data_IF_837118982673
#
_entry.id   IF_837118982673
#
_cell.length_a   1.000
_cell.length_b   1.000
_cell.length_c   1.000
_cell.angle_alpha   90.00
_cell.angle_beta   90.00
_cell.angle_gamma   90.00
#
_symmetry.space_group_name_H-M   'P 1'
#
loop_
_entity.id
_entity.type
_entity.pdbx_description
1 polymer ?
#
# COMPACT_ATOMS: atom_id res chain seq x y z
N UNK A 1 2.93 -19.21 -25.52
CA UNK A 1 3.89 -19.69 -23.70
C UNK A 1 4.07 -17.85 -23.22
N UNK A 2 3.43 -17.07 -22.37
CA UNK A 2 4.02 -15.91 -22.24
C UNK A 2 5.41 -15.89 -21.15
N UNK A 3 6.03 -15.42 -21.72
CA UNK A 3 7.20 -15.52 -20.67
C UNK A 3 7.34 -13.92 -19.96
N UNK A 4 7.65 -14.08 -18.34
CA UNK A 4 7.75 -12.34 -17.88
C UNK A 4 9.67 -12.88 -17.21
N UNK A 5 10.17 -11.40 -17.17
CA UNK A 5 11.37 -11.06 -16.45
C UNK A 5 11.09 -11.38 -14.82
N UNK A 6 12.05 -12.30 -14.24
CA UNK A 6 12.27 -12.70 -12.84
C UNK A 6 13.93 -11.95 -12.82
N UNK A 7 14.38 -10.84 -12.02
CA UNK A 7 13.68 -10.19 -11.51
C UNK A 7 12.85 -9.14 -12.75
N UNK A 8 11.92 -8.48 -11.98
CA UNK A 8 11.62 -7.20 -12.99
C UNK A 8 12.87 -6.37 -12.98
N UNK A 9 12.60 -6.04 -14.38
CA UNK A 9 13.45 -4.89 -14.91
C UNK A 9 12.77 -3.34 -14.56
N UNK A 10 12.38 -3.16 -13.55
CA UNK A 10 11.79 -1.09 -13.09
C UNK A 10 12.67 -0.47 -13.61
N UNK A 11 12.59 1.07 -14.16
CA UNK A 11 13.19 1.96 -14.24
C UNK A 11 13.17 2.59 -12.79
N UNK A 12 14.01 2.83 -12.23
CA UNK A 12 14.12 3.12 -11.11
C UNK A 12 15.02 4.31 -10.76
N UNK A 13 14.70 5.61 -10.02
CA UNK A 13 15.12 6.62 -9.64
C UNK A 13 15.53 6.63 -8.61
N UNK A 14 16.39 7.17 -7.55
CA UNK A 14 16.50 7.25 -6.48
C UNK A 14 16.23 8.47 -6.01
N UNK A 15 15.04 8.52 -5.03
CA UNK A 15 14.56 9.10 -4.14
C UNK A 15 15.26 9.93 -3.27
N UNK A 16 15.74 11.17 -3.28
CA UNK A 16 16.35 12.11 -2.11
C UNK A 16 15.16 12.40 -0.95
N UNK A 17 15.61 12.14 0.01
CA UNK A 17 14.13 12.76 1.08
C UNK A 17 15.24 13.88 2.13
N UNK A 18 14.94 15.31 1.79
CA UNK A 18 15.51 16.07 2.76
C UNK A 18 14.33 15.83 4.10
N UNK A 19 14.66 14.87 5.64
CA UNK A 19 14.42 15.47 6.23
C UNK A 19 14.95 16.49 6.85
N UNK A 20 14.44 17.52 7.50
CA UNK A 20 14.71 18.67 7.78
C UNK A 20 15.32 18.83 9.23
N UNK A 21 15.31 17.54 9.59
CA UNK A 21 15.93 17.24 11.16
C UNK A 21 16.90 16.73 11.20
N UNK A 22 17.44 16.29 9.85
CA UNK A 22 18.59 15.41 9.83
C UNK A 22 19.64 16.51 8.76
N UNK A 23 20.65 16.41 8.80
CA UNK A 23 22.06 17.28 8.51
C UNK A 23 22.37 17.04 7.23
N UNK A 24 21.91 16.25 6.51
CA UNK A 24 22.33 15.27 5.22
C UNK A 24 21.32 14.74 4.22
N UNK A 25 21.37 14.91 3.42
CA UNK A 25 20.51 13.84 2.40
C UNK A 25 20.24 12.37 2.52
N UNK A 26 18.75 12.35 3.03
CA UNK A 26 18.94 10.36 3.74
C UNK A 26 18.45 10.00 2.18
N UNK A 27 19.11 8.80 1.72
CA UNK A 27 18.67 7.64 0.70
C UNK A 27 17.74 7.10 1.36
N UNK A 28 16.71 6.65 1.32
CA UNK A 28 15.45 6.09 1.91
C UNK A 28 15.51 4.87 1.02
N UNK A 29 14.83 3.65 1.53
CA UNK A 29 14.93 2.45 1.20
C UNK A 29 13.40 2.21 0.72
N UNK A 30 13.84 2.64 -0.80
CA UNK A 30 12.59 3.02 -1.99
C UNK A 30 12.20 1.55 -2.37
N UNK A 31 11.19 1.56 -3.45
CA UNK A 31 10.36 0.48 -4.02
C UNK A 31 10.48 -1.06 -3.08
N UNK A 32 10.07 -0.82 -1.71
CA UNK A 32 9.85 -2.05 -0.89
C UNK A 32 8.14 -1.81 -0.37
N UNK A 33 7.80 -3.41 -0.23
CA UNK A 33 6.60 -3.29 0.00
C UNK A 33 5.27 -3.84 -1.29
N UNK A 34 5.99 -3.80 -2.72
CA UNK A 34 4.97 -3.60 -3.43
C UNK A 34 3.46 -3.84 -3.80
N UNK A 35 2.62 -3.17 -3.64
CA UNK A 35 1.02 -3.78 -4.03
C UNK A 35 0.71 -3.99 -5.84
N UNK A 36 0.89 -5.04 -6.52
CA UNK A 36 0.48 -4.89 -8.06
C UNK A 36 -0.98 -5.24 -8.52
N UNK A 37 -1.34 -4.42 -9.54
CA UNK A 37 -2.71 -4.73 -9.80
C UNK A 37 -2.27 -4.84 -11.32
N UNK A 38 -3.98 -5.78 -11.93
CA UNK A 38 -4.58 -5.42 -13.20
C UNK A 38 -5.42 -4.90 -13.53
N UNK A 39 -5.27 -3.51 -14.67
CA UNK A 39 -6.58 -2.65 -14.87
C UNK A 39 -6.54 -2.06 -15.70
N UNK A 40 -7.81 -2.51 -16.50
CA UNK A 40 -8.25 -2.12 -18.26
C UNK A 40 -7.08 -2.46 -18.74
N UNK A 41 -6.66 -3.45 -18.56
CA UNK A 41 -5.51 -4.80 -19.47
C UNK A 41 -4.09 -4.16 -19.30
N UNK A 42 -3.65 -3.19 -18.30
CA UNK A 42 -2.60 -2.82 -18.16
C UNK A 42 -2.04 -3.22 -16.28
N UNK A 43 -0.72 -3.91 -16.42
CA UNK A 43 -0.13 -4.07 -14.64
C UNK A 43 0.48 -2.96 -14.18
N UNK A 44 0.18 -2.62 -13.06
CA UNK A 44 0.46 -1.51 -12.28
C UNK A 44 1.12 -1.63 -11.29
N UNK A 45 2.45 -1.85 -10.74
CA UNK A 45 3.02 -1.54 -9.71
C UNK A 45 3.07 -0.22 -8.64
N UNK A 46 2.78 -0.66 -7.27
CA UNK A 46 2.77 0.52 -6.49
C UNK A 46 3.65 0.39 -5.34
N UNK A 47 4.82 0.55 -4.91
CA UNK A 47 5.41 0.84 -3.74
C UNK A 47 5.71 1.90 -2.74
N UNK A 48 6.41 1.42 -1.51
CA UNK A 48 7.02 2.06 -0.46
C UNK A 48 7.54 3.67 -1.09
N UNK A 49 7.17 4.59 -0.46
CA UNK A 49 8.60 5.68 -0.91
C UNK A 49 8.37 6.08 -2.17
N UNK A 50 7.93 5.86 -3.12
CA UNK A 50 8.00 5.89 -4.36
C UNK A 50 6.80 6.82 -4.65
N UNK A 51 7.52 7.86 -5.58
CA UNK A 51 6.66 9.11 -6.27
C UNK A 51 5.76 8.95 -7.50
N UNK A 52 6.16 7.61 -8.03
CA UNK A 52 5.63 6.91 -8.80
C UNK A 52 4.72 5.65 -9.44
N UNK A 53 3.85 5.07 -10.34
CA UNK A 53 3.89 3.63 -10.50
C UNK A 53 4.53 3.84 -11.37
N UNK A 54 4.89 2.26 -11.67
CA UNK A 54 5.10 1.10 -12.85
C UNK A 54 4.26 0.94 -13.43
N UNK A 55 3.94 0.78 -14.71
CA UNK A 55 3.25 0.56 -15.97
C UNK A 55 3.97 -0.40 -16.53
N UNK A 56 2.98 -1.12 -17.13
CA UNK A 56 3.41 -2.34 -17.68
C UNK A 56 2.47 -2.57 -18.52
N UNK A 57 2.05 -3.45 -20.17
CA UNK A 57 0.95 -4.06 -21.11
C UNK A 57 1.78 -5.78 -21.11
N UNK A 58 2.89 -6.12 -20.52
CA UNK A 58 3.22 -7.54 -21.04
C UNK A 58 4.16 -8.08 -19.42
N UNK A 59 4.10 -7.30 -18.86
CA UNK A 59 5.19 -7.49 -17.50
C UNK A 59 6.39 -7.94 -17.64
N UNK A 60 7.09 -7.30 -18.92
CA UNK A 60 8.61 -7.73 -19.65
C UNK A 60 8.85 -5.75 -19.36
N UNK A 61 8.23 -5.25 -20.58
CA UNK A 61 8.94 -3.67 -20.21
C UNK A 61 7.97 -2.77 -19.51
N UNK A 62 8.35 -1.85 -18.41
CA UNK A 62 8.03 -1.20 -17.41
C UNK A 62 8.25 0.22 -17.44
N UNK A 63 7.38 1.09 -17.58
CA UNK A 63 7.30 2.62 -17.72
C UNK A 63 7.25 3.41 -16.30
N UNK A 64 8.30 4.41 -15.81
CA UNK A 64 7.41 4.96 -14.87
C UNK A 64 6.68 6.11 -14.80
N UNK A 65 5.92 6.37 -14.32
CA UNK A 65 5.05 8.05 -14.23
C UNK A 65 4.29 8.16 -12.72
N UNK A 66 4.78 9.74 -12.89
CA UNK A 66 4.84 10.56 -11.87
C UNK A 66 3.20 10.66 -11.20
N UNK A 67 2.53 10.14 -9.88
CA UNK A 67 1.90 10.30 -9.45
C UNK A 67 1.11 11.62 -9.21
N UNK A 68 0.19 12.30 -8.76
CA UNK A 68 -0.23 13.14 -8.41
C UNK A 68 0.21 13.57 -7.04
N UNK A 69 1.03 14.55 -6.75
CA UNK A 69 1.57 15.51 -5.62
C UNK A 69 0.60 15.28 -4.25
N UNK A 70 -0.76 15.25 -4.20
CA UNK A 70 -1.88 15.37 -3.71
C UNK A 70 -2.00 13.54 -2.79
N UNK A 71 -1.50 13.08 -3.29
CA UNK A 71 -1.35 11.38 -2.65
C UNK A 71 -0.38 11.31 -1.55
N UNK A 72 -0.85 10.36 -0.37
CA UNK A 72 0.76 9.77 0.43
C UNK A 72 1.78 9.34 -0.28
N UNK A 73 2.15 9.67 -1.19
CA UNK A 73 3.11 8.61 -1.89
C UNK A 73 4.49 8.65 -0.96
N UNK A 74 4.72 9.14 0.44
CA UNK A 74 5.81 9.07 1.07
C UNK A 74 5.94 7.78 2.17
N UNK A 75 4.51 7.29 1.86
CA UNK A 75 4.26 6.16 2.93
C UNK A 75 4.16 5.16 2.80
N UNK A 76 4.82 4.35 3.63
CA UNK A 76 4.96 2.65 3.72
C UNK A 76 4.03 1.62 3.36
N UNK A 77 4.65 0.80 2.49
CA UNK A 77 3.25 -0.33 2.26
C UNK A 77 2.11 -0.06 1.66
N UNK A 78 1.82 1.01 0.53
CA UNK A 78 1.01 1.11 0.29
C UNK A 78 -0.46 -0.29 -1.01
N UNK A 79 -1.25 -0.18 -0.44
CA UNK A 79 -2.08 -1.01 -1.29
C UNK A 79 -2.91 -0.61 -1.90
N UNK A 80 -2.74 -1.29 -3.41
CA UNK A 80 -3.94 -1.01 -4.42
C UNK A 80 -4.84 -1.88 -4.70
N UNK A 81 -6.22 -1.85 -4.69
CA UNK A 81 -7.15 -2.94 -5.45
C UNK A 81 -7.89 -2.13 -5.77
N UNK A 82 -8.33 -3.60 -7.17
CA UNK A 82 -9.57 -3.42 -8.23
C UNK A 82 -10.51 -3.36 -7.62
N UNK A 83 -11.58 -2.41 -7.71
CA UNK A 83 -13.07 -2.76 -7.86
C UNK A 83 -13.88 -2.37 -8.66
N UNK A 84 -14.44 -2.91 -9.93
CA UNK A 84 -15.15 -2.35 -10.94
C UNK A 84 -14.54 -1.60 -11.58
N UNK A 85 -15.24 -0.29 -12.09
CA UNK A 85 -14.38 0.60 -12.77
C UNK A 85 -12.84 1.95 -11.84
N UNK A 86 -13.31 0.75 -10.70
CA UNK A 86 -12.15 1.84 -9.68
C UNK A 86 -11.13 1.07 -9.60
N UNK A 87 -9.61 2.00 -9.49
CA UNK A 87 -8.58 1.92 -8.29
C UNK A 87 -8.77 2.12 -7.23
N UNK A 88 -9.22 1.65 -6.40
CA UNK A 88 -8.42 2.10 -4.15
C UNK A 88 -7.23 1.93 -3.99
N UNK A 89 -6.75 2.76 -3.92
CA UNK A 89 -5.41 3.31 -3.14
C UNK A 89 -5.12 3.54 -1.66
N UNK A 90 -4.06 3.07 -0.72
CA UNK A 90 -4.41 3.50 0.35
C UNK A 90 -2.78 3.49 0.74
N UNK A 91 -2.24 4.25 2.08
CA UNK A 91 -0.89 3.66 2.38
C UNK A 91 -0.89 3.63 3.97
N UNK A 92 0.10 3.15 4.24
CA UNK A 92 0.02 3.87 5.83
C UNK A 92 0.71 5.46 6.03
N UNK A 93 0.66 6.00 7.12
CA UNK A 93 1.30 7.16 7.71
C UNK A 93 1.50 6.95 9.24
N UNK A 94 2.85 7.10 9.69
CA UNK A 94 3.15 6.92 10.75
C UNK A 94 2.53 7.88 11.97
N UNK A 95 1.25 7.77 12.36
CA UNK A 95 0.91 8.55 13.69
C UNK A 95 0.19 9.60 13.33
N UNK A 96 -0.57 9.16 12.16
CA UNK A 96 -1.45 10.22 11.02
C UNK A 96 -2.77 9.01 10.90
N UNK A 97 -3.74 9.71 10.72
CA UNK A 97 -5.21 9.40 10.16
C UNK A 97 -4.82 8.73 8.35
N UNK A 98 -4.81 7.92 7.96
CA UNK A 98 -4.97 7.66 6.90
C UNK A 98 -5.69 7.94 5.90
N UNK A 99 -6.10 8.35 4.67
CA UNK A 99 -7.29 8.09 3.99
C UNK A 99 -7.03 7.36 2.13
N UNK A 100 -8.18 6.94 2.29
CA UNK A 100 -8.35 6.43 0.86
C UNK A 100 -8.39 6.77 -0.11
N UNK A 101 -8.08 6.84 -1.41
CA UNK A 101 -7.77 7.63 -2.65
C UNK A 101 -8.98 6.57 -3.71
N UNK A 102 -9.52 6.79 -4.63
CA UNK A 102 -9.86 5.92 -5.98
C UNK A 102 -9.93 6.95 -7.23
N UNK A 103 -9.67 6.23 -7.85
CA UNK A 103 -9.87 6.54 -9.08
C UNK A 103 -9.90 5.78 -10.28
N UNK A 104 -10.18 6.35 -11.68
CA UNK A 104 -10.74 5.58 -12.73
C UNK A 104 -9.81 5.46 -13.72
N UNK A 105 -8.32 6.66 -13.92
CA UNK A 105 -7.34 6.47 -14.45
C UNK A 105 -5.95 6.72 -13.46
N UNK A 106 -5.36 5.58 -13.45
CA UNK A 106 -4.58 5.57 -12.18
C UNK A 106 -3.34 7.19 -13.04
N UNK A 107 -2.81 7.06 -13.88
CA UNK A 107 -1.93 7.83 -14.22
C UNK A 107 -2.57 9.59 -14.53
N UNK A 108 -3.53 9.43 -14.47
CA UNK A 108 -4.10 11.13 -14.88
C UNK A 108 -5.20 11.50 -13.79
N UNK A 109 -5.79 10.86 -13.35
CA UNK A 109 -6.80 10.97 -12.33
C UNK A 109 -7.67 11.43 -12.53
N UNK A 110 -8.93 11.84 -12.21
CA UNK A 110 -8.21 12.33 -10.62
C UNK A 110 -8.79 11.75 -9.85
N UNK A 111 -7.98 11.50 -8.93
CA UNK A 111 -7.80 10.78 -7.74
C UNK A 111 -8.78 11.50 -6.67
N UNK A 112 -10.19 10.61 -5.86
CA UNK A 112 -11.00 11.22 -5.63
C UNK A 112 -10.44 10.57 -3.97
N UNK A 113 -10.51 11.67 -2.86
CA UNK A 113 -10.19 11.57 -1.47
C UNK A 113 -11.46 11.03 -1.16
N UNK A 114 -11.21 9.49 -0.06
CA UNK A 114 -11.95 8.92 0.65
C UNK A 114 -11.76 9.41 2.09
N UNK A 115 -11.97 10.07 3.26
CA UNK A 115 -11.55 10.61 4.37
C UNK A 115 -11.33 9.10 5.08
N UNK A 116 -10.10 8.42 5.79
CA UNK A 116 -10.20 7.78 6.87
C UNK A 116 -10.46 7.58 8.02
N UNK A 117 -10.83 7.30 9.05
CA UNK A 117 -11.24 7.17 9.88
C UNK A 117 -10.24 6.67 11.18
N UNK A 118 -9.50 5.72 11.25
CA UNK A 118 -8.58 5.22 11.65
C UNK A 118 -6.82 4.99 11.20
N UNK A 119 -5.90 4.96 12.57
CA UNK A 119 -4.62 4.69 12.42
C UNK A 119 -4.53 2.99 11.32
N UNK A 120 -3.85 2.88 10.79
CA UNK A 120 -3.16 1.56 10.58
C UNK A 120 -1.49 1.63 9.91
N UNK A 121 -1.39 0.53 9.91
CA UNK A 121 0.01 0.05 9.06
C UNK A 121 -0.01 -1.17 8.25
N UNK A 122 0.41 -1.15 7.27
CA UNK A 122 0.67 -2.34 6.50
C UNK A 122 -0.70 -2.36 5.64
N UNK A 123 -1.60 -1.72 5.19
CA UNK A 123 -2.98 -1.81 4.68
C UNK A 123 -3.33 -2.75 3.53
N UNK A 124 -4.53 -3.93 4.23
CA UNK A 124 -4.80 -4.44 2.72
C UNK A 124 -6.36 -4.25 2.72
N UNK A 125 -7.21 -3.50 1.63
CA UNK A 125 -8.01 -3.77 1.58
C UNK A 125 -8.16 -5.33 0.56
N UNK A 126 -10.02 -5.30 1.04
CA UNK A 126 -10.17 -6.51 0.46
C UNK A 126 -12.02 -6.42 0.24
N UNK A 127 -12.26 -6.78 -1.08
CA UNK A 127 -13.61 -6.36 -2.05
C UNK A 127 -13.91 -7.98 -2.05
N UNK A 128 -14.92 -8.08 -1.27
CA UNK A 128 -15.61 -9.69 -1.72
C UNK A 128 -16.74 -9.88 -2.56
N UNK A 129 -16.65 -10.82 -3.00
CA UNK A 129 -17.63 -11.63 -3.76
C UNK A 129 -19.45 -11.06 -3.96
N UNK A 130 -19.87 -11.34 -2.43
CA UNK A 130 -20.54 -11.15 -1.55
C UNK A 130 -20.87 -9.49 -1.62
N UNK A 131 -19.80 -8.22 -1.79
CA UNK A 131 -20.36 -7.33 -1.90
C UNK A 131 -19.93 -6.45 -0.49
N UNK A 132 -19.11 -7.43 0.39
CA UNK A 132 -18.93 -6.73 1.57
C UNK A 132 -17.11 -6.38 1.37
N UNK A 133 -16.76 -5.30 2.61
CA UNK A 133 -15.32 -4.82 1.89
C UNK A 133 -14.69 -5.13 3.44
N UNK A 134 -13.74 -5.45 3.58
CA UNK A 134 -12.79 -5.80 4.71
C UNK A 134 -11.37 -4.92 4.31
N UNK A 135 -10.90 -4.66 5.36
CA UNK A 135 -9.63 -3.94 5.63
C UNK A 135 -8.81 -4.95 7.18
N UNK A 136 -7.82 -5.06 6.65
CA UNK A 136 -6.55 -5.69 7.08
C UNK A 136 -5.45 -4.68 7.79
N UNK A 137 -4.62 -5.02 8.95
CA UNK A 137 -4.00 -4.33 9.21
C UNK A 137 -3.13 -4.57 10.20
N UNK A 138 -1.65 -3.87 10.23
CA UNK A 138 -1.05 -4.02 11.46
C UNK A 138 0.31 -5.12 10.72
N UNK A 139 1.78 -4.79 11.91
CA UNK A 139 2.58 -5.04 11.45
C UNK A 139 3.60 -5.17 12.66
N UNK A 140 3.19 -5.33 13.92
CA UNK A 140 3.69 -5.46 15.27
C UNK A 140 4.35 -7.04 15.70
N UNK A 141 4.82 -6.51 16.15
CA UNK A 141 5.86 -8.16 17.55
C UNK A 141 4.58 -8.12 18.48
N UNK A 142 3.92 -7.22 18.78
CA UNK A 142 3.15 -6.92 20.06
C UNK A 142 1.75 -7.19 20.02
N UNK A 143 1.25 -6.71 19.09
CA UNK A 143 -0.04 -6.61 18.76
C UNK A 143 -0.62 -7.45 17.31
N UNK A 144 -1.72 -8.20 17.30
CA UNK A 144 -1.90 -9.03 16.26
C UNK A 144 -2.38 -8.23 15.27
N UNK A 145 -2.03 -9.01 13.76
CA UNK A 145 -2.68 -8.61 12.59
C UNK A 145 -4.50 -8.62 13.24
N UNK A 146 -4.68 -7.19 12.91
CA UNK A 146 -6.47 -7.67 12.65
C UNK A 146 -7.01 -6.88 11.46
N UNK A 147 -8.78 -7.32 11.31
CA UNK A 147 -9.63 -7.19 10.54
C UNK A 147 -10.48 -6.16 11.38
N UNK A 148 -11.14 -5.58 10.15
CA UNK A 148 -12.58 -4.64 10.32
C UNK A 148 -13.41 -4.46 9.18
N UNK A 149 -14.72 -4.63 9.07
CA UNK A 149 -15.80 -4.54 8.12
C UNK A 149 -15.54 -2.78 8.14
N UNK A 150 -16.10 -2.64 6.51
CA UNK A 150 -16.22 -1.64 6.42
C UNK A 150 -17.28 -1.36 5.80
N UNK A 151 -17.67 -0.07 5.58
CA UNK A 151 -19.39 0.00 4.90
C UNK A 151 -18.63 0.07 3.83
N UNK A 152 -19.46 -0.33 2.42
CA UNK A 152 -18.58 -0.01 1.05
C UNK A 152 -18.69 1.28 0.18
N UNK A 153 -19.80 2.08 0.59
CA UNK A 153 -19.69 3.20 -0.29
C UNK A 153 -18.85 4.18 0.99
N UNK A 154 -19.25 4.38 2.29
CA UNK A 154 -18.42 5.39 2.86
C UNK A 154 -16.60 4.94 3.57
N UNK A 155 -16.59 3.88 3.59
CA UNK A 155 -15.14 2.83 3.74
C UNK A 155 -14.77 3.00 4.89
N UNK A 156 -15.86 3.51 5.69
CA UNK A 156 -15.82 3.78 7.88
C UNK A 156 -16.09 2.33 7.91
N UNK A 157 -15.47 1.88 9.07
CA UNK A 157 -15.96 0.77 10.40
C UNK A 157 -17.06 0.53 10.14
N UNK A 158 -17.52 -0.73 10.20
CA UNK A 158 -19.24 -0.56 10.99
C UNK A 158 -18.91 -1.22 11.96
N UNK A 159 -17.90 -1.51 12.60
CA UNK A 159 -17.41 -2.33 13.84
C UNK A 159 -16.11 -1.96 14.63
N UNK A 160 -16.27 -3.16 15.79
CA UNK A 160 -14.67 -2.62 16.49
C UNK A 160 -13.12 -3.47 15.62
N UNK A 161 -12.20 -3.28 15.48
CA UNK A 161 -11.00 -4.25 14.97
C UNK A 161 -10.86 -5.29 15.96
N UNK A 162 -11.06 -6.51 15.02
CA UNK A 162 -10.85 -8.04 15.10
C UNK A 162 -9.59 -8.42 15.45
N UNK A 163 -8.79 -8.67 16.71
CA UNK A 163 -7.57 -9.11 16.49
C UNK A 163 -7.82 -10.87 15.43
N UNK A 164 -7.04 -10.84 14.72
CA UNK A 164 -6.69 -11.96 13.66
C UNK A 164 -5.46 -13.44 13.62
N UNK A 165 -4.55 -12.30 13.73
CA UNK A 165 -3.47 -13.19 13.83
C UNK A 165 -2.36 -12.48 14.36
N UNK A 166 -1.83 -13.82 15.82
CA UNK A 166 -1.14 -13.17 16.57
C UNK A 166 0.45 -14.18 16.30
N UNK A 167 1.68 -13.42 16.19
CA UNK A 167 2.45 -14.89 16.41
C UNK A 167 3.14 -14.95 17.46
N UNK A 168 3.83 -16.21 17.69
CA UNK A 168 4.61 -16.93 18.92
C UNK A 168 5.82 -17.01 18.48
N UNK A 169 6.47 -16.21 18.68
CA UNK A 169 8.31 -16.06 18.47
C UNK A 169 8.82 -16.73 19.51
N UNK A 170 8.38 -16.91 20.78
CA UNK A 170 8.83 -17.60 21.68
C UNK A 170 8.50 -19.50 21.60
N UNK A 171 7.67 -20.07 21.06
CA UNK A 171 7.41 -21.70 20.50
C UNK A 171 8.13 -21.65 19.39
N UNK A 172 7.98 -20.42 18.19
CA UNK A 172 8.18 -20.70 16.74
C UNK A 172 8.89 -19.48 16.41
N UNK A 173 10.03 -19.21 16.40
CA UNK A 173 11.12 -18.07 16.37
C UNK A 173 11.13 -17.68 14.50
N UNK A 174 10.51 -18.12 14.13
CA UNK A 174 10.30 -17.73 12.68
C UNK A 174 9.11 -16.92 12.53
N UNK A 175 7.94 -17.28 13.22
CA UNK A 175 7.30 -16.38 13.43
C UNK A 175 7.01 -14.91 13.94
N UNK A 176 8.37 -13.92 13.53
CA UNK A 176 8.16 -12.90 14.05
C UNK A 176 7.82 -12.17 12.81
N UNK A 177 6.65 -11.43 13.67
CA UNK A 177 5.73 -10.28 13.04
C UNK A 177 5.96 -8.65 12.47
N UNK A 178 6.65 -8.31 11.73
CA UNK A 178 6.62 -6.98 11.37
C UNK A 178 8.51 -6.85 11.80
N UNK A 179 8.91 -5.59 11.65
CA UNK A 179 9.64 -4.80 11.62
C UNK A 179 9.41 -4.51 12.90
N UNK A 180 10.70 -4.18 14.07
CA UNK A 180 10.83 -3.67 15.02
C UNK A 180 10.65 -2.16 14.83
N UNK A 181 9.33 -1.25 15.00
CA UNK A 181 9.64 0.49 15.19
C UNK A 181 10.41 1.03 15.70
N UNK A 182 11.63 0.44 16.34
CA UNK A 182 12.09 1.15 16.71
C UNK A 182 13.78 1.24 16.31
N UNK A 183 13.68 0.66 15.23
CA UNK A 183 15.04 1.03 14.07
C UNK A 183 14.69 1.69 13.22
N UNK A 184 13.67 2.81 13.01
CA UNK A 184 13.85 3.26 12.15
C UNK A 184 13.02 4.93 12.98
#
# INVERSE_FOLDING_TARGET
MKYYCNPINVPYRYQFNADPRSTGIQVDREAADPSMICFKGKYYIFASMNLSVWVSEDLVNWESHRLPENLPLYDYAPDARVNGDYVYFCASKKGEVCDYYRTKDIINGPYEKIEGTFDFWDPNLFFDEDGRVYFYGGCSNETPVWGVELDPITMKPLGERIPLISGNPFERGYERMGVDNSIF
#
